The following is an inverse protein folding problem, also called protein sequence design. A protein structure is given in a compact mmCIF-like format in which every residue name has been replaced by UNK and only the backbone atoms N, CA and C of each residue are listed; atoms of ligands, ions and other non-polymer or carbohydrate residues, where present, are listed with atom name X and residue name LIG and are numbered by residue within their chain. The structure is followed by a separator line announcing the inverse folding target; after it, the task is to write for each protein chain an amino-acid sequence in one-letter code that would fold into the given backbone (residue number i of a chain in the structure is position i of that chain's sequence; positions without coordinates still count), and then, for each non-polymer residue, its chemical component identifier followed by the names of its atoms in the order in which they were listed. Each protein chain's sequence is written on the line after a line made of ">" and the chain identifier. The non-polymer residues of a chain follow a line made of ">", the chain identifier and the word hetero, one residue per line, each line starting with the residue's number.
data_IF_306626594365
#
_entry.id   IF_306626594365
#
_cell.length_a   1.000
_cell.length_b   1.000
_cell.length_c   1.000
_cell.angle_alpha   90.00
_cell.angle_beta   90.00
_cell.angle_gamma   90.00
#
_symmetry.space_group_name_H-M   'P 1'
#
loop_
_entity.id
_entity.type
_entity.pdbx_description
1 polymer ?
#
# COMPACT_ATOMS: atom_id res chain seq x y z
N UNK A 1 -17.39 21.04 4.52
CA UNK A 1 -16.33 19.68 3.97
C UNK A 1 -16.81 18.19 4.67
N UNK A 2 -17.20 17.70 3.99
CA UNK A 2 -17.30 15.87 4.42
C UNK A 2 -16.05 15.09 3.35
N UNK A 3 -15.37 15.38 4.57
CA UNK A 3 -14.29 13.61 4.50
C UNK A 3 -13.23 13.52 3.61
N UNK A 4 -12.02 14.51 4.08
CA UNK A 4 -10.58 14.47 3.45
C UNK A 4 -9.96 13.73 3.63
N UNK A 5 -10.42 11.98 4.01
CA UNK A 5 -9.97 11.02 4.29
C UNK A 5 -10.95 9.93 4.44
N UNK A 6 -10.70 8.85 3.11
CA UNK A 6 -11.74 7.57 3.33
C UNK A 6 -10.67 6.10 4.16
N UNK A 7 -11.67 5.71 4.85
CA UNK A 7 -10.84 4.77 6.17
C UNK A 7 -10.71 3.72 4.96
N UNK A 8 -9.66 3.14 5.81
CA UNK A 8 -9.37 1.18 5.17
C UNK A 8 -10.26 -0.11 4.49
N UNK A 9 -11.00 0.11 5.19
CA UNK A 9 -11.83 -0.61 5.27
C UNK A 9 -13.10 -0.16 3.71
N UNK A 10 -13.34 1.21 3.80
CA UNK A 10 -14.04 1.84 2.90
C UNK A 10 -13.26 1.89 1.35
N UNK A 11 -11.78 2.33 1.61
CA UNK A 11 -10.70 1.85 0.38
C UNK A 11 -10.76 0.57 -0.12
N UNK A 12 -10.55 -0.44 0.70
CA UNK A 12 -11.16 -1.77 0.13
C UNK A 12 -11.97 -2.07 -0.84
N UNK A 13 -13.42 -1.65 -0.66
CA UNK A 13 -14.69 -1.87 -0.20
C UNK A 13 -14.77 -1.01 -1.81
N UNK A 14 -14.41 0.37 -1.79
CA UNK A 14 -14.36 0.93 -3.16
C UNK A 14 -13.04 0.17 -4.73
N UNK A 15 -12.19 -0.38 -3.67
CA UNK A 15 -11.08 -0.66 -4.68
C UNK A 15 -12.18 -1.98 -6.30
N UNK A 16 -12.35 -2.73 -4.41
CA UNK A 16 -13.44 -4.24 -5.19
C UNK A 16 -14.78 -3.76 -5.87
N UNK A 17 -15.43 -2.44 -5.91
CA UNK A 17 -16.58 -1.82 -6.89
C UNK A 17 -15.90 -1.53 -7.60
N UNK A 18 -14.80 -1.08 -8.14
CA UNK A 18 -14.37 -0.18 -8.79
C UNK A 18 -13.94 -1.46 -10.18
N UNK A 19 -14.04 -2.68 -9.91
CA UNK A 19 -13.28 -3.53 -10.77
C UNK A 19 -14.94 -4.08 -11.47
N UNK A 20 -15.60 -4.53 -10.55
CA UNK A 20 -16.77 -5.21 -11.36
C UNK A 20 -18.15 -3.98 -11.49
N UNK A 21 -18.10 -2.99 -11.62
CA UNK A 21 -18.49 -1.72 -12.18
C UNK A 21 -19.06 -1.98 -13.38
N UNK A 22 -18.24 -2.26 -14.43
CA UNK A 22 -18.42 -2.28 -15.58
C UNK A 22 -18.18 -3.92 -16.07
N UNK A 23 -17.10 -4.79 -15.21
CA UNK A 23 -17.59 -5.97 -15.58
C UNK A 23 -17.37 -6.90 -14.37
N UNK A 24 -18.43 -7.59 -14.55
CA UNK A 24 -19.06 -8.41 -13.00
C UNK A 24 -18.01 -9.16 -12.67
N UNK A 25 -17.45 -9.70 -14.57
CA UNK A 25 -16.57 -11.44 -14.06
C UNK A 25 -14.99 -11.21 -13.58
N UNK A 26 -14.16 -9.90 -13.19
CA UNK A 26 -13.12 -9.51 -13.34
C UNK A 26 -13.26 -9.47 -11.14
N UNK A 27 -11.89 -9.91 -11.39
CA UNK A 27 -11.64 -9.98 -9.59
C UNK A 27 -10.38 -9.46 -9.78
N UNK A 28 -10.16 -8.65 -8.21
CA UNK A 28 -9.33 -8.21 -7.82
C UNK A 28 -8.45 -8.78 -6.72
N UNK A 29 -6.97 -8.57 -6.60
CA UNK A 29 -6.32 -8.92 -5.14
C UNK A 29 -5.75 -7.40 -4.75
N UNK A 30 -5.72 -7.16 -3.58
CA UNK A 30 -4.97 -6.05 -2.92
C UNK A 30 -4.07 -6.89 -1.89
N UNK A 31 -2.52 -6.06 -2.10
CA UNK A 31 -1.51 -6.82 -1.17
C UNK A 31 -0.61 -5.28 -0.77
N UNK A 32 -0.35 -5.93 0.34
CA UNK A 32 0.64 -4.55 0.97
C UNK A 32 0.04 -3.88 2.14
N UNK A 33 -1.22 -4.20 2.61
CA UNK A 33 -1.89 -3.61 3.40
C UNK A 33 -2.51 -4.83 4.56
N UNK A 34 -1.86 -5.61 4.67
CA UNK A 34 -2.23 -6.86 5.44
C UNK A 34 -1.39 -6.20 7.16
N UNK A 35 -0.57 -5.74 7.83
CA UNK A 35 -0.21 -5.19 8.77
C UNK A 35 -0.57 -4.47 9.26
N UNK A 36 -1.69 -3.69 8.45
CA UNK A 36 -2.48 -1.74 9.07
C UNK A 36 -4.01 -2.49 9.43
N UNK A 37 -3.78 -2.44 11.32
CA UNK A 37 -5.01 -2.45 12.13
C UNK A 37 -6.02 -1.52 11.67
N UNK A 38 -5.50 -0.17 11.18
CA UNK A 38 -6.44 0.89 11.04
C UNK A 38 -5.79 2.45 10.16
N UNK A 39 -6.46 2.66 8.95
CA UNK A 39 -5.68 3.76 8.56
C UNK A 39 -6.71 4.68 7.45
N UNK A 40 -6.19 5.78 7.46
CA UNK A 40 -7.17 6.69 6.54
C UNK A 40 -6.58 6.84 5.46
N UNK A 41 -6.60 6.89 4.25
CA UNK A 41 -6.03 7.04 3.03
C UNK A 41 -6.85 8.73 2.56
N UNK A 42 -6.17 9.47 1.40
CA UNK A 42 -6.53 10.64 1.45
C UNK A 42 -7.21 10.74 0.12
N UNK A 43 -8.79 11.03 0.29
CA UNK A 43 -9.84 10.72 -0.10
C UNK A 43 -9.50 10.90 -1.67
N UNK A 44 -8.98 12.17 -1.81
CA UNK A 44 -8.94 12.77 -4.02
C UNK A 44 -7.96 11.77 -4.16
N UNK A 45 -6.78 11.30 -3.36
CA UNK A 45 -5.97 9.79 -4.25
C UNK A 45 -6.52 8.49 -4.18
N UNK A 46 -7.64 8.25 -2.90
CA UNK A 46 -8.43 7.17 -3.29
C UNK A 46 -9.57 6.97 -4.56
N UNK A 47 -10.11 8.13 -4.87
CA UNK A 47 -10.77 8.75 -6.07
C UNK A 47 -9.93 8.48 -7.47
N UNK A 48 -8.71 9.17 -7.37
CA UNK A 48 -7.63 8.83 -8.33
C UNK A 48 -7.32 7.18 -8.67
N UNK A 49 -7.45 6.71 -7.59
CA UNK A 49 -6.60 5.20 -7.87
C UNK A 49 -7.91 4.27 -7.94
N UNK A 50 -9.20 4.88 -7.77
CA UNK A 50 -10.89 3.92 -8.10
C UNK A 50 -10.46 4.11 -9.37
N UNK A 51 -10.65 5.42 -10.22
CA UNK A 51 -10.50 5.87 -11.74
C UNK A 51 -9.21 4.64 -12.62
N UNK A 52 -8.67 4.60 -11.61
CA UNK A 52 -7.29 4.00 -12.23
C UNK A 52 -7.47 2.25 -12.52
N UNK A 53 -8.09 2.06 -11.32
CA UNK A 53 -8.62 0.64 -11.31
C UNK A 53 -9.83 -0.05 -12.24
N UNK A 54 -10.76 1.38 -12.22
CA UNK A 54 -11.66 1.04 -13.43
C UNK A 54 -11.01 1.20 -14.70
N UNK A 55 -10.32 1.91 -15.26
CA UNK A 55 -9.34 1.89 -16.14
C UNK A 55 -8.78 0.82 -16.72
N UNK A 56 -7.99 0.18 -16.17
CA UNK A 56 -7.28 -1.37 -16.37
C UNK A 56 -8.80 -2.49 -16.67
N UNK A 57 -9.70 -2.83 -15.26
CA UNK A 57 -10.90 -3.29 -15.84
C UNK A 57 -11.65 -3.09 -17.16
N UNK A 58 -12.04 -2.54 -17.39
CA UNK A 58 -12.26 -2.08 -19.00
C UNK A 58 -11.69 -2.82 -19.98
N UNK A 59 -10.41 -3.17 -19.80
CA UNK A 59 -8.80 -3.46 -20.94
C UNK A 59 -10.01 -5.18 -21.40
N UNK A 60 -10.57 -4.80 -22.26
CA UNK A 60 -10.85 -6.68 -23.09
C UNK A 60 -9.32 -7.59 -22.52
N UNK A 61 -8.34 -7.40 -22.76
CA UNK A 61 -7.27 -8.24 -22.69
C UNK A 61 -6.95 -8.48 -21.20
N UNK A 62 -7.29 -7.53 -20.15
CA UNK A 62 -7.28 -7.52 -18.60
C UNK A 62 -8.31 -8.58 -17.76
N UNK A 63 -7.80 -9.64 -17.70
CA UNK A 63 -9.17 -10.78 -16.64
C UNK A 63 -8.99 -10.46 -15.66
N UNK A 64 -8.06 -9.93 -14.67
CA UNK A 64 -7.74 -9.79 -13.06
C UNK A 64 -7.03 -8.07 -13.03
N UNK A 65 -7.43 -7.85 -12.10
CA UNK A 65 -6.68 -6.24 -11.27
C UNK A 65 -5.71 -6.49 -10.49
N UNK A 66 -4.46 -6.23 -10.41
CA UNK A 66 -4.00 -6.60 -9.05
C UNK A 66 -3.17 -4.96 -8.65
N UNK A 67 -3.82 -4.52 -7.06
CA UNK A 67 -3.77 -3.44 -6.51
C UNK A 67 -2.76 -3.71 -5.30
N UNK A 68 -1.62 -3.38 -5.66
CA UNK A 68 0.00 -3.62 -4.69
C UNK A 68 0.19 -2.40 -4.36
N UNK A 69 0.24 -2.14 -2.57
CA UNK A 69 0.75 -0.98 -1.42
C UNK A 69 1.96 -1.02 -1.32
N UNK A 70 3.36 -0.52 -1.96
CA UNK A 70 4.78 -1.02 -1.45
C UNK A 70 4.66 0.51 -1.01
N UNK A 71 6.04 0.97 -0.12
CA UNK A 71 6.56 1.49 0.26
C UNK A 71 6.86 2.26 -0.75
N UNK A 72 6.92 4.26 -0.72
CA UNK A 72 7.03 4.80 -1.87
C UNK A 72 8.74 4.99 -1.64
N UNK A 73 9.20 5.00 -0.32
CA UNK A 73 10.45 5.25 0.30
C UNK A 73 11.50 3.55 0.80
N UNK A 74 11.98 2.83 -0.40
CA UNK A 74 11.96 1.87 -0.02
C UNK A 74 12.98 1.32 1.25
N UNK A 75 13.79 2.26 1.85
CA UNK A 75 14.62 2.41 2.74
C UNK A 75 14.26 2.96 3.91
N UNK A 76 14.25 2.44 4.82
CA UNK A 76 14.27 3.48 6.51
C UNK A 76 14.86 2.37 7.20
N UNK A 77 15.88 3.91 8.09
CA UNK A 77 16.50 3.62 9.00
C UNK A 77 15.71 4.04 10.88
N UNK A 78 15.83 2.65 11.12
CA UNK A 78 15.32 2.15 12.60
C UNK A 78 15.86 1.85 13.45
N UNK A 79 15.94 2.25 14.74
CA UNK A 79 16.10 1.80 16.00
C UNK A 79 15.89 0.91 16.64
N UNK A 80 16.67 -0.35 17.22
CA UNK A 80 16.09 -1.33 17.56
C UNK A 80 16.88 -1.30 19.11
N UNK A 81 15.97 -2.20 20.03
CA UNK A 81 16.20 -1.61 21.86
C UNK A 81 15.96 -3.37 21.85
N UNK A 82 17.14 -3.86 22.39
CA UNK A 82 16.94 -4.96 23.32
C UNK A 82 16.94 -4.93 24.55
N UNK A 83 16.37 -4.98 25.20
CA UNK A 83 15.64 -4.81 26.49
C UNK A 83 16.08 -6.45 27.69
N UNK A 84 17.16 -6.30 28.37
CA UNK A 84 17.09 -7.63 29.13
C UNK A 84 15.92 -7.29 30.48
N UNK A 85 15.03 -8.55 30.63
CA UNK A 85 13.93 -8.29 31.69
C UNK A 85 14.35 -9.13 32.75
N UNK A 86 14.20 -8.88 34.24
CA UNK A 86 14.05 -10.07 34.80
C UNK A 86 13.12 -10.44 35.44
N UNK A 87 13.20 -11.26 36.28
CA UNK A 87 11.87 -12.71 36.61
C UNK A 87 10.59 -11.73 37.39
N UNK A 88 10.90 -10.46 37.54
CA UNK A 88 9.71 -9.28 38.23
C UNK A 88 9.11 -8.41 36.87
N UNK A 89 9.39 -8.64 35.78
CA UNK A 89 8.93 -7.82 34.87
C UNK A 89 9.97 -6.38 34.18
N UNK A 90 10.56 -6.54 35.05
CA UNK A 90 11.47 -5.05 35.57
C UNK A 90 12.69 -4.93 34.35
N UNK A 91 12.90 -3.65 33.58
CA UNK A 91 14.27 -3.87 32.45
C UNK A 91 15.52 -3.57 33.82
N UNK A 92 16.49 -4.56 33.33
CA UNK A 92 17.75 -4.13 34.16
C UNK A 92 18.83 -3.49 33.05
N UNK A 93 18.91 -3.48 31.67
CA UNK A 93 19.65 -3.21 30.71
C UNK A 93 19.11 -3.23 29.50
N UNK A 94 19.61 -2.15 28.52
CA UNK A 94 19.18 -2.42 27.47
C UNK A 94 20.06 -1.83 26.62
N UNK A 95 20.22 -2.15 25.60
CA UNK A 95 21.27 -2.34 24.38
C UNK A 95 19.92 -1.58 22.77
N UNK A 96 21.18 -0.61 22.22
CA UNK A 96 20.64 0.22 21.53
C UNK A 96 21.23 0.30 20.28
N UNK A 97 20.37 -0.25 19.25
CA UNK A 97 21.19 -0.43 17.78
C UNK A 97 20.72 0.13 16.74
N UNK A 98 21.05 0.20 15.49
CA UNK A 98 20.09 0.63 14.15
C UNK A 98 20.48 -0.22 13.33
N UNK A 99 19.57 -0.87 12.46
CA UNK A 99 19.35 -1.34 11.62
C UNK A 99 18.95 -0.06 10.34
N UNK A 100 18.84 -0.83 9.12
CA UNK A 100 18.06 -0.63 7.72
C UNK A 100 17.32 -1.65 7.08
N UNK A 101 15.75 -1.53 7.38
CA UNK A 101 14.61 -2.23 6.37
C UNK A 101 14.88 -1.71 5.11
N UNK A 102 15.15 -2.62 4.23
CA UNK A 102 15.49 -2.46 2.90
C UNK A 102 14.12 -3.18 2.31
N UNK A 103 13.05 -2.21 1.42
CA UNK A 103 12.00 -3.25 0.89
C UNK A 103 12.25 -3.25 -0.34
N UNK A 104 11.41 -4.08 -1.71
CA UNK A 104 11.55 -4.44 -2.99
C UNK A 104 10.86 -2.38 -3.79
N UNK A 105 11.71 -2.41 -4.44
CA UNK A 105 11.00 -0.75 -5.26
C UNK A 105 9.98 -1.89 -6.78
N UNK A 106 9.13 -0.80 -6.80
CA UNK A 106 7.91 -0.91 -8.11
C UNK A 106 8.80 -2.17 -9.21
N UNK A 107 9.77 -1.59 -9.24
CA UNK A 107 10.38 -2.34 -10.38
C UNK A 107 10.17 -4.04 -10.21
N UNK A 108 10.23 -4.52 -9.19
CA UNK A 108 9.49 -5.99 -8.87
C UNK A 108 8.41 -6.22 -9.70
N UNK A 109 7.31 -5.30 -9.17
CA UNK A 109 6.25 -5.65 -9.18
C UNK A 109 5.69 -5.20 -11.07
N UNK A 110 7.01 -4.65 -12.25
CA UNK A 110 6.25 -4.20 -12.84
C UNK A 110 7.45 -5.03 -14.39
N UNK A 111 8.19 -6.10 -13.35
CA UNK A 111 9.37 -5.91 -14.27
C UNK A 111 9.04 -7.11 -15.41
N UNK A 112 7.51 -7.74 -15.45
CA UNK A 112 7.03 -8.82 -16.66
C UNK A 112 5.83 -7.48 -17.22
N UNK A 113 5.61 -6.41 -17.00
CA UNK A 113 4.83 -5.28 -17.16
C UNK A 113 5.12 -4.55 -19.17
N UNK A 114 4.81 -5.30 -19.98
CA UNK A 114 5.03 -4.27 -21.12
C UNK A 114 4.83 -3.00 -21.44
N UNK A 115 3.93 -2.36 -20.81
CA UNK A 115 3.12 -0.83 -20.76
C UNK A 115 3.19 -0.75 -19.25
N UNK A 116 4.16 0.71 -18.60
CA UNK A 116 3.92 0.92 -17.58
C UNK A 116 3.32 2.63 -17.78
N UNK A 117 3.14 3.29 -17.50
CA UNK A 117 1.99 4.73 -16.96
C UNK A 117 2.69 5.12 -15.78
N UNK A 118 3.79 5.74 -15.76
CA UNK A 118 4.57 6.54 -14.09
C UNK A 118 3.59 8.09 -13.96
N UNK A 119 2.17 7.73 -13.04
CA UNK A 119 1.48 8.72 -12.66
C UNK A 119 1.98 9.47 -11.49
N UNK A 120 2.96 8.95 -10.81
CA UNK A 120 3.11 9.55 -9.28
C UNK A 120 3.99 10.86 -9.81
N UNK A 121 4.11 11.93 -8.41
CA UNK A 121 4.70 13.44 -8.50
C UNK A 121 6.39 12.76 -8.43
N UNK A 122 7.42 13.36 -8.61
CA UNK A 122 8.87 12.92 -7.35
C UNK A 122 8.86 12.74 -6.63
N UNK A 123 9.60 12.46 -6.08
CA UNK A 123 9.63 12.26 -4.62
C UNK A 123 9.97 13.63 -4.06
N UNK A 124 9.50 13.90 -2.77
CA UNK A 124 9.50 15.14 -2.13
C UNK A 124 9.02 15.65 -2.69
N UNK A 125 7.98 15.61 -3.62
CA UNK A 125 6.41 16.33 -4.64
C UNK A 125 5.34 15.85 -3.67
N UNK A 126 4.67 16.72 -3.22
CA UNK A 126 2.97 16.08 -2.78
C UNK A 126 1.75 16.66 -3.17
#
# INVERSE_FOLDING_TARGET
>A
MKLMHTKLPEFIEKMKRAVVKNTPDKTIEIRGLENLKCAKMQSLRTGRIELSVEELAKREDVQKVELIVIPRVPETMHTVIVKGIDKDGKAKKAILEVINIIHPTEEVETADCEEVEDRRPPLGKH
#
